data_IF_476967750916
#
_entry.id   IF_476967750916
#
_cell.length_a   1.000
_cell.length_b   1.000
_cell.length_c   1.000
_cell.angle_alpha   90.00
_cell.angle_beta   90.00
_cell.angle_gamma   90.00
#
_symmetry.space_group_name_H-M   'P 1'
#
loop_
_entity.id
_entity.type
_entity.pdbx_description
1 polymer ?
#
# COMPACT_ATOMS: atom_id res chain seq x y z
N UNK A 1 -15.28 -27.94 17.21
CA UNK A 1 -16.13 -27.26 18.11
C UNK A 1 -15.92 -27.98 19.64
N UNK A 2 -15.93 -28.94 20.18
CA UNK A 2 -16.08 -29.36 21.63
C UNK A 2 -14.17 -29.14 22.14
N UNK A 3 -13.48 -29.10 20.97
CA UNK A 3 -11.57 -28.79 21.51
C UNK A 3 -11.90 -27.54 21.53
N UNK A 4 -12.19 -27.04 20.63
CA UNK A 4 -12.11 -24.84 20.41
C UNK A 4 -12.73 -24.35 21.77
N UNK A 5 -14.13 -25.00 22.35
CA UNK A 5 -14.39 -24.07 23.62
C UNK A 5 -13.95 -24.62 24.94
N UNK A 6 -12.97 -26.07 24.64
CA UNK A 6 -11.84 -26.07 25.82
C UNK A 6 -10.83 -25.39 25.88
N UNK A 7 -10.44 -24.97 24.51
CA UNK A 7 -9.54 -23.70 24.81
C UNK A 7 -9.71 -22.60 25.13
N UNK A 8 -10.66 -22.57 24.94
CA UNK A 8 -11.67 -20.80 25.28
C UNK A 8 -11.79 -20.90 27.22
N UNK A 9 -11.96 -22.19 26.95
CA UNK A 9 -11.70 -22.10 29.07
C UNK A 9 -10.78 -21.78 29.78
N UNK A 10 -9.72 -22.56 28.97
CA UNK A 10 -8.36 -22.78 29.38
C UNK A 10 -8.02 -20.78 29.83
N UNK A 11 -8.37 -20.12 29.18
CA UNK A 11 -8.09 -18.08 29.41
C UNK A 11 -8.54 -17.86 30.25
N UNK A 12 -9.58 -18.28 31.30
CA UNK A 12 -10.23 -18.13 32.39
C UNK A 12 -9.14 -18.28 33.51
N UNK A 13 -8.71 -19.20 33.37
CA UNK A 13 -7.30 -20.11 34.61
C UNK A 13 -6.02 -19.70 33.89
N UNK A 14 -5.91 -18.41 32.81
CA UNK A 14 -4.49 -18.27 32.55
C UNK A 14 -3.80 -17.21 33.61
N UNK A 15 -3.06 -17.30 34.54
CA UNK A 15 -2.46 -16.34 35.45
C UNK A 15 -1.56 -15.56 34.55
N UNK A 16 -2.33 -14.16 35.02
CA UNK A 16 -1.26 -12.90 34.36
C UNK A 16 -0.51 -12.77 35.30
N UNK A 17 0.90 -12.91 35.24
CA UNK A 17 1.72 -12.14 36.11
C UNK A 17 1.53 -10.33 35.77
N UNK A 18 1.40 -9.43 37.38
CA UNK A 18 1.08 -8.20 37.07
C UNK A 18 2.60 -8.08 37.54
N UNK A 19 3.16 -6.76 37.30
CA UNK A 19 4.27 -6.51 38.04
C UNK A 19 3.82 -5.01 37.65
N UNK A 20 3.40 -4.35 39.02
CA UNK A 20 3.29 -2.90 39.00
C UNK A 20 4.64 -2.17 39.42
N UNK A 21 5.24 -1.08 38.28
CA UNK A 21 5.84 -0.42 38.62
C UNK A 21 5.98 0.79 38.78
N UNK A 22 6.20 1.93 40.04
CA UNK A 22 5.83 3.16 39.86
C UNK A 22 6.84 4.42 39.98
N UNK A 23 7.48 5.17 39.09
CA UNK A 23 8.53 5.82 39.21
C UNK A 23 7.23 7.24 38.80
N UNK A 24 8.13 8.07 39.69
CA UNK A 24 7.82 9.71 38.88
C UNK A 24 8.50 10.44 37.67
N UNK A 25 9.48 9.28 37.36
CA UNK A 25 10.52 9.60 36.16
C UNK A 25 10.06 8.84 35.19
N UNK A 26 9.55 9.66 34.36
CA UNK A 26 9.11 9.31 33.02
C UNK A 26 9.85 8.43 31.61
N UNK A 27 10.94 9.20 32.16
CA UNK A 27 11.93 8.30 31.74
C UNK A 27 12.27 6.99 31.52
N UNK A 28 12.29 6.97 33.03
CA UNK A 28 12.69 5.49 33.76
C UNK A 28 11.40 4.20 33.34
N UNK A 29 10.19 4.88 33.56
CA UNK A 29 9.05 4.53 32.75
C UNK A 29 9.05 3.64 31.82
N UNK A 30 9.40 4.54 30.61
CA UNK A 30 9.76 3.92 29.19
C UNK A 30 10.48 3.19 28.90
N UNK A 31 11.75 3.34 29.82
CA UNK A 31 12.90 2.31 29.50
C UNK A 31 12.54 0.62 30.20
N UNK A 32 11.75 0.96 31.23
CA UNK A 32 11.03 -0.22 31.63
C UNK A 32 10.28 -1.01 30.85
N UNK A 33 9.05 -0.28 30.38
CA UNK A 33 8.24 -0.61 29.20
C UNK A 33 9.22 -1.29 28.17
N UNK A 34 10.12 -0.53 27.37
CA UNK A 34 10.42 -1.14 26.41
C UNK A 34 11.36 -2.29 26.88
N UNK A 35 12.41 -2.29 27.96
CA UNK A 35 12.82 -3.60 28.44
C UNK A 35 11.99 -5.14 28.41
N UNK A 36 10.85 -4.46 28.62
CA UNK A 36 10.00 -5.85 29.85
C UNK A 36 9.39 -6.16 28.03
N UNK A 37 8.90 -5.25 26.95
CA UNK A 37 8.46 -5.52 25.91
C UNK A 37 9.79 -6.23 24.47
N UNK A 38 11.13 -6.28 25.28
CA UNK A 38 11.66 -6.97 24.60
C UNK A 38 11.57 -8.48 24.47
N UNK A 39 11.88 -9.19 25.77
CA UNK A 39 11.54 -10.31 25.44
C UNK A 39 10.11 -11.15 25.30
N UNK A 40 8.49 -10.75 24.89
CA UNK A 40 7.67 -10.85 24.31
C UNK A 40 7.33 -10.26 22.83
N UNK A 41 5.97 -9.55 22.48
CA UNK A 41 6.03 -9.07 21.57
C UNK A 41 7.21 -7.81 20.99
N UNK A 42 8.26 -8.10 20.55
CA UNK A 42 9.66 -6.96 20.47
C UNK A 42 8.96 -5.67 19.15
N UNK A 43 8.75 -4.71 20.27
CA UNK A 43 8.48 -3.48 19.59
C UNK A 43 9.51 -2.93 18.21
N UNK A 44 8.68 -1.97 17.85
CA UNK A 44 9.30 -1.94 16.44
C UNK A 44 10.27 -0.76 16.56
N UNK A 45 10.55 -0.54 15.93
CA UNK A 45 11.86 0.21 15.68
C UNK A 45 10.83 1.90 15.61
N UNK A 46 9.79 1.80 15.41
CA UNK A 46 8.76 3.03 14.92
C UNK A 46 8.44 3.46 16.44
N UNK A 47 7.94 2.21 17.34
CA UNK A 47 7.34 1.75 18.65
C UNK A 47 8.69 2.54 19.87
N UNK A 48 9.63 2.46 19.51
CA UNK A 48 10.78 2.95 20.19
C UNK A 48 11.02 4.42 20.24
N UNK A 49 10.89 4.88 18.88
CA UNK A 49 11.53 6.13 18.81
C UNK A 49 10.11 6.78 19.34
N UNK A 50 8.47 5.82 19.32
CA UNK A 50 7.43 6.80 19.59
C UNK A 50 7.26 6.93 21.11
N UNK A 51 8.10 6.07 21.72
CA UNK A 51 8.60 5.65 23.27
C UNK A 51 9.31 7.21 23.69
N UNK A 52 10.72 7.43 22.91
CA UNK A 52 11.20 8.65 23.05
C UNK A 52 10.90 9.81 22.73
N UNK A 53 9.88 9.83 21.65
CA UNK A 53 8.78 10.66 22.04
C UNK A 53 8.31 11.75 22.67
N UNK A 54 7.10 10.65 23.14
CA UNK A 54 6.98 11.06 24.73
C UNK A 54 7.31 11.44 25.84
N UNK A 55 8.67 11.07 25.89
CA UNK A 55 9.34 11.76 26.88
C UNK A 55 10.22 12.75 26.31
N UNK A 56 10.34 13.33 25.14
CA UNK A 56 10.56 14.51 25.01
C UNK A 56 9.99 15.67 24.77
N UNK A 57 8.44 15.47 24.13
CA UNK A 57 7.20 16.08 23.43
C UNK A 57 6.42 15.18 24.61
N UNK A 58 5.70 15.69 25.72
CA UNK A 58 4.89 15.25 26.36
C UNK A 58 3.42 15.61 25.69
N UNK A 59 2.42 14.68 25.24
CA UNK A 59 1.47 15.13 23.85
C UNK A 59 1.26 15.28 22.83
N UNK A 60 1.92 15.11 22.46
CA UNK A 60 2.56 15.34 20.66
C UNK A 60 2.22 13.68 20.38
N UNK A 61 2.99 12.61 21.03
CA UNK A 61 2.80 11.69 20.63
C UNK A 61 1.34 10.71 21.34
N UNK A 62 0.62 11.38 22.23
CA UNK A 62 -0.94 11.05 22.59
C UNK A 62 -1.83 11.64 21.75
N UNK A 63 -1.62 13.12 21.69
CA UNK A 63 -2.54 14.04 20.96
C UNK A 63 -2.61 14.29 19.50
N UNK A 64 -1.77 14.59 19.24
CA UNK A 64 -1.57 15.06 17.64
C UNK A 64 -1.27 14.13 16.71
N UNK A 65 -0.27 12.77 16.98
CA UNK A 65 -0.66 12.00 16.18
C UNK A 65 -1.55 10.99 15.80
N UNK A 66 -2.55 11.30 16.94
CA UNK A 66 -3.55 10.33 17.08
C UNK A 66 -4.87 11.18 16.52
N UNK A 67 -5.13 12.54 16.74
CA UNK A 67 -5.73 13.38 15.52
C UNK A 67 -5.56 13.37 14.55
N UNK A 68 -4.45 13.04 14.16
CA UNK A 68 -3.98 13.11 12.82
C UNK A 68 -4.31 11.49 11.77
N UNK A 69 -4.15 10.10 12.55
CA UNK A 69 -4.75 8.78 12.54
C UNK A 69 -6.22 9.08 12.41
N UNK A 70 -6.99 9.34 13.21
CA UNK A 70 -8.54 10.00 13.70
C UNK A 70 -9.20 10.30 12.52
N UNK A 71 -8.55 11.62 11.63
CA UNK A 71 -8.95 12.84 10.81
C UNK A 71 -9.10 11.45 9.49
N UNK A 72 -8.24 10.72 9.38
CA UNK A 72 -8.02 10.05 8.53
C UNK A 72 -8.09 8.23 8.21
N UNK A 73 -9.26 7.79 8.51
CA UNK A 73 -9.87 6.52 9.59
C UNK A 73 -9.34 5.26 8.19
N UNK A 74 -9.94 5.88 7.01
CA UNK A 74 -9.55 4.61 5.96
C UNK A 74 -8.03 4.39 5.53
N UNK A 75 -7.32 5.18 6.01
CA UNK A 75 -5.69 4.92 5.74
C UNK A 75 -4.66 4.58 7.03
N UNK A 76 -5.79 4.59 8.37
CA UNK A 76 -5.44 3.42 9.39
C UNK A 76 -3.79 3.84 9.30
N UNK A 77 -3.26 5.01 9.66
CA UNK A 77 -2.30 5.48 9.69
C UNK A 77 -1.87 5.20 11.36
N UNK A 78 -0.37 3.83 11.45
CA UNK A 78 -0.47 3.92 13.01
C UNK A 78 0.51 5.15 13.37
N UNK A 79 0.75 5.09 15.02
CA UNK A 79 1.56 6.05 15.39
C UNK A 79 2.78 5.70 15.75
N UNK A 80 3.55 4.48 15.42
CA UNK A 80 4.71 3.86 14.74
C UNK A 80 5.39 4.72 13.35
N UNK A 81 4.07 4.67 11.95
CA UNK A 81 4.61 4.91 11.20
C UNK A 81 4.55 6.69 10.93
N UNK A 82 3.56 7.47 11.76
CA UNK A 82 3.79 8.94 12.16
C UNK A 82 4.83 9.56 12.50
N UNK A 83 5.34 8.85 13.61
CA UNK A 83 6.60 9.19 14.12
C UNK A 83 7.83 8.91 13.07
N UNK A 84 7.42 8.11 12.25
CA UNK A 84 8.75 8.06 11.85
C UNK A 84 8.82 8.95 10.56
N UNK A 85 7.48 9.13 10.34
CA UNK A 85 7.74 10.21 9.30
C UNK A 85 8.13 11.61 9.76
N UNK A 86 7.41 12.13 11.25
CA UNK A 86 8.03 13.09 11.95
C UNK A 86 9.91 13.41 12.06
N UNK A 87 10.02 11.82 12.42
CA UNK A 87 11.55 11.69 12.55
C UNK A 87 12.42 11.85 11.49
N UNK A 88 11.81 11.74 9.92
CA UNK A 88 12.60 11.68 8.96
C UNK A 88 12.77 13.24 8.48
N UNK A 89 11.10 14.01 8.64
CA UNK A 89 11.11 15.43 8.71
C UNK A 89 11.81 16.21 9.82
N UNK A 90 11.87 16.07 10.73
CA UNK A 90 13.38 16.82 11.68
C UNK A 90 14.28 16.39 11.50
N UNK A 91 14.70 15.05 11.41
CA UNK A 91 15.98 14.82 10.68
C UNK A 91 17.28 14.43 9.65
N UNK A 92 16.34 14.31 8.85
CA UNK A 92 16.15 13.65 7.70
C UNK A 92 17.20 12.33 7.64
N UNK A 93 16.93 11.66 8.83
CA UNK A 93 17.32 10.18 9.09
C UNK A 93 16.07 9.52 9.63
N UNK A 94 16.10 8.61 9.36
CA UNK A 94 15.27 7.08 9.79
C UNK A 94 16.22 6.29 10.73
N UNK A 95 17.56 6.05 9.78
CA UNK A 95 18.35 4.63 10.85
C UNK A 95 19.17 5.64 11.63
N UNK A 96 18.72 5.51 13.04
CA UNK A 96 19.59 5.67 14.25
C UNK A 96 19.13 4.98 15.90
N UNK A 97 19.87 4.74 17.04
CA UNK A 97 19.36 4.28 17.89
C UNK A 97 17.92 5.02 18.08
N UNK A 98 17.42 4.58 19.00
CA UNK A 98 16.06 5.40 19.88
C UNK A 98 16.59 6.05 20.67
N UNK A 99 17.03 5.98 21.43
CA UNK A 99 18.04 7.02 22.44
C UNK A 99 18.57 8.22 21.34
N UNK A 100 18.85 8.59 20.35
CA UNK A 100 19.59 9.29 19.59
C UNK A 100 18.56 9.71 18.43
N UNK A 101 17.20 9.33 18.76
CA UNK A 101 16.39 9.44 17.65
C UNK A 101 16.05 10.89 16.91
N UNK A 102 15.84 11.41 18.41
CA UNK A 102 16.09 13.65 18.39
C UNK A 102 17.21 13.98 18.51
N UNK A 103 17.97 13.62 18.00
CA UNK A 103 19.46 14.56 18.30
C UNK A 103 19.98 14.87 16.87
N UNK A 104 20.43 16.06 17.05
CA UNK A 104 21.23 16.86 15.84
C UNK A 104 22.54 15.86 15.32
N UNK A 105 23.05 16.65 14.45
CA UNK A 105 24.90 15.70 13.89
C UNK A 105 25.47 15.62 14.79
N UNK A 106 25.26 16.63 15.87
CA UNK A 106 26.80 17.12 16.99
C UNK A 106 26.10 16.10 18.15
N UNK A 107 25.19 15.40 18.11
CA UNK A 107 24.62 14.78 19.29
C UNK A 107 23.86 15.87 20.29
N UNK A 108 23.32 16.94 20.28
CA UNK A 108 22.51 17.77 20.68
C UNK A 108 20.82 17.26 20.65
N UNK A 109 19.94 17.50 21.91
CA UNK A 109 18.62 17.31 21.51
C UNK A 109 17.98 18.31 21.02
N UNK A 110 17.23 17.96 19.76
CA UNK A 110 15.89 18.86 19.38
C UNK A 110 15.39 19.54 20.80
N UNK A 111 15.00 20.70 20.37
CA UNK A 111 13.94 20.97 21.62
C UNK A 111 12.89 21.26 21.17
N UNK A 112 11.94 20.99 21.90
CA UNK A 112 10.58 20.91 21.94
C UNK A 112 9.99 21.88 20.82
N UNK A 113 10.30 23.13 21.16
CA UNK A 113 9.70 23.72 19.62
C UNK A 113 10.15 23.16 18.53
N UNK A 114 11.46 22.80 18.02
CA UNK A 114 12.04 22.35 16.86
C UNK A 114 11.09 21.42 16.36
N UNK A 115 11.02 20.05 17.24
CA UNK A 115 10.12 19.11 17.15
C UNK A 115 8.56 19.27 16.94
N UNK A 116 7.97 20.05 17.54
CA UNK A 116 6.45 21.01 17.47
C UNK A 116 6.36 21.38 15.98
N UNK A 117 7.40 22.41 15.30
CA UNK A 117 7.80 22.68 14.33
C UNK A 117 7.36 22.04 13.29
N UNK A 118 8.64 20.82 13.08
CA UNK A 118 9.00 19.48 12.75
C UNK A 118 7.43 18.67 12.32
N UNK A 119 7.12 18.92 12.98
CA UNK A 119 5.47 17.88 13.45
C UNK A 119 4.66 19.14 12.79
N UNK A 120 4.27 20.28 12.46
CA UNK A 120 3.60 20.91 11.72
C UNK A 120 3.75 20.83 10.15
N UNK A 121 5.26 20.82 9.92
CA UNK A 121 5.52 20.16 8.54
C UNK A 121 5.15 19.26 8.33
N UNK A 122 5.00 17.99 9.05
CA UNK A 122 4.94 16.47 8.89
C UNK A 122 3.42 16.57 8.53
N UNK A 123 2.58 16.70 9.72
CA UNK A 123 0.98 17.20 9.46
C UNK A 123 0.49 17.39 7.96
N UNK A 124 0.96 18.86 7.79
CA UNK A 124 0.61 19.59 5.98
C UNK A 124 1.14 18.26 5.43
N UNK A 125 2.30 17.96 5.28
CA UNK A 125 2.93 16.66 4.35
C UNK A 125 2.33 15.52 4.31
N UNK A 126 1.53 15.02 5.44
CA UNK A 126 0.36 13.97 5.35
C UNK A 126 -0.42 13.83 4.64
N UNK A 127 -1.05 15.31 4.54
CA UNK A 127 -2.53 15.61 4.00
C UNK A 127 -1.95 15.78 2.34
N UNK A 128 -0.87 16.52 2.21
CA UNK A 128 -0.73 16.65 1.00
C UNK A 128 -0.27 15.29 0.30
N UNK A 129 -0.08 14.38 0.80
CA UNK A 129 0.25 13.08 0.07
C UNK A 129 -1.38 12.00 0.37
N UNK A 130 -1.90 12.01 1.16
CA UNK A 130 -3.48 11.61 1.03
C UNK A 130 -3.90 12.26 -0.25
N UNK A 131 -4.19 13.69 -0.53
CA UNK A 131 -4.62 13.75 -1.56
C UNK A 131 -4.04 13.82 -2.85
N UNK A 132 -2.71 13.59 -2.76
CA UNK A 132 -2.11 12.81 -3.98
C UNK A 132 -2.29 11.29 -3.91
N UNK A 133 -2.41 10.38 -3.30
CA UNK A 133 -3.07 9.17 -3.16
C UNK A 133 -4.59 9.33 -3.84
N UNK A 134 -5.47 9.97 -3.32
CA UNK A 134 -7.01 9.84 -3.81
C UNK A 134 -7.11 10.76 -4.95
N UNK A 135 -6.35 11.86 -5.26
CA UNK A 135 -6.52 12.64 -6.64
C UNK A 135 -5.82 11.95 -8.08
N UNK A 136 -4.11 11.52 -7.72
CA UNK A 136 -3.43 11.43 -8.60
C UNK A 136 -3.58 9.62 -8.65
N UNK A 137 -3.34 9.00 -7.85
CA UNK A 137 -3.16 7.54 -7.38
C UNK A 137 -4.32 7.25 -7.94
N UNK A 138 -5.71 7.34 -7.43
CA UNK A 138 -7.10 7.13 -7.22
C UNK A 138 -6.92 6.14 -5.83
N UNK A 139 -6.39 5.85 -4.88
CA UNK A 139 -6.23 4.84 -3.88
C UNK A 139 -7.09 6.25 -2.72
N UNK A 140 -8.55 5.20 -2.08
CA UNK A 140 -9.13 5.59 -0.65
C UNK A 140 -8.84 5.16 -0.01
N UNK A 141 -8.13 3.99 0.30
CA UNK A 141 -7.54 3.21 1.62
C UNK A 141 -6.45 2.42 1.93
N UNK A 142 -6.40 2.35 3.01
CA UNK A 142 -4.79 1.84 3.48
C UNK A 142 -5.04 0.06 2.23
N UNK A 143 -6.09 -0.65 2.54
CA UNK A 143 -5.93 -1.82 1.39
C UNK A 143 -5.02 -1.87 0.30
N UNK A 144 -5.40 -0.27 -0.41
CA UNK A 144 -4.71 -0.36 -1.32
C UNK A 144 -3.01 0.13 -1.60
N UNK A 145 -2.77 0.41 -0.51
CA UNK A 145 -1.05 0.96 -0.47
C UNK A 145 -0.45 -0.17 -0.18
N UNK A 146 0.55 -0.67 -0.74
CA UNK A 146 1.20 -1.72 -0.65
C UNK A 146 2.43 -1.61 -0.30
N UNK A 147 2.88 -0.39 0.30
CA UNK A 147 4.05 -0.37 1.22
C UNK A 147 4.01 1.22 2.03
N UNK A 148 3.54 1.41 3.45
CA UNK A 148 3.59 2.91 3.80
C UNK A 148 4.70 3.18 3.95
N UNK A 149 5.98 2.81 4.10
CA UNK A 149 6.87 2.92 3.67
C UNK A 149 7.79 3.92 2.40
N UNK A 150 6.73 3.17 1.36
CA UNK A 150 6.89 4.59 0.07
C UNK A 150 6.34 5.47 -0.13
N UNK A 151 5.59 5.84 1.28
CA UNK A 151 4.88 7.11 1.45
C UNK A 151 5.87 8.02 1.97
N UNK A 152 7.27 7.61 3.18
CA UNK A 152 7.87 8.39 4.25
C UNK A 152 8.97 9.82 2.79
N UNK A 153 9.38 9.13 2.08
CA UNK A 153 10.08 9.68 1.30
C UNK A 153 8.86 11.45 0.54
N UNK A 154 7.72 10.73 -0.05
CA UNK A 154 7.32 11.46 -0.67
C UNK A 154 6.58 12.48 0.52
N UNK A 155 6.02 12.46 1.51
CA UNK A 155 5.85 13.11 2.80
C UNK A 155 6.33 13.95 3.66
N UNK A 156 7.78 13.44 2.96
CA UNK A 156 9.19 14.36 3.97
C UNK A 156 9.37 15.25 2.41
N UNK A 157 9.43 15.28 1.24
CA UNK A 157 9.14 16.09 -0.21
C UNK A 157 7.78 17.02 0.58
N UNK A 158 6.49 16.63 0.74
CA UNK A 158 5.29 17.41 0.71
C UNK A 158 5.70 18.15 1.74
N UNK A 159 6.59 18.11 3.06
CA UNK A 159 6.41 18.96 3.99
C UNK A 159 7.32 19.93 3.97
N UNK A 160 8.41 19.52 3.25
CA UNK A 160 9.44 20.81 2.79
C UNK A 160 8.89 21.95 1.58
N UNK A 161 7.86 21.51 0.74
CA UNK A 161 7.90 22.41 -0.30
C UNK A 161 6.11 22.25 -0.46
N UNK A 162 5.75 21.87 0.51
CA UNK A 162 3.90 22.49 0.52
C UNK A 162 3.04 21.77 -0.28
N UNK A 163 3.63 20.26 -0.53
CA UNK A 163 2.97 19.20 -1.49
C UNK A 163 3.93 19.19 -2.20
N UNK A 164 3.17 17.99 -3.32
CA UNK A 164 3.84 17.63 -4.20
C UNK A 164 2.99 18.33 -5.54
N UNK A 165 3.64 18.87 -6.23
CA UNK A 165 3.20 19.87 -7.78
C UNK A 165 2.83 19.10 -8.45
N UNK A 166 1.46 20.17 -9.65
CA UNK A 166 1.12 19.31 -10.39
C UNK A 166 1.80 17.92 -11.52
N UNK A 167 2.83 18.95 -12.06
CA UNK A 167 4.18 18.79 -12.41
C UNK A 167 4.84 17.67 -12.52
N UNK A 168 4.89 17.39 -11.16
CA UNK A 168 5.22 15.96 -10.26
C UNK A 168 5.07 15.24 -10.15
N UNK A 169 3.10 15.22 -9.66
CA UNK A 169 2.51 14.35 -9.68
C UNK A 169 2.47 12.97 -10.33
N UNK A 170 2.67 13.37 -11.73
CA UNK A 170 2.57 12.00 -12.60
C UNK A 170 3.80 10.94 -12.08
N UNK A 171 4.73 11.91 -12.36
CA UNK A 171 6.28 11.17 -12.22
C UNK A 171 6.70 10.78 -10.35
N UNK A 172 5.59 11.44 -9.11
CA UNK A 172 5.50 10.64 -7.82
C UNK A 172 4.64 9.52 -8.21
N UNK A 173 3.23 8.93 -8.81
CA UNK A 173 2.38 8.20 -9.36
C UNK A 173 3.11 6.88 -9.36
N UNK A 174 4.54 7.91 -10.61
CA UNK A 174 5.00 6.39 -11.06
C UNK A 174 5.86 5.46 -10.25
N UNK A 175 6.45 6.77 -9.54
CA UNK A 175 7.91 5.69 -8.96
C UNK A 175 7.25 5.26 -7.20
N UNK A 176 6.07 5.65 -7.05
CA UNK A 176 5.12 4.95 -5.92
C UNK A 176 4.42 3.54 -6.81
N UNK A 177 3.97 3.62 -7.82
CA UNK A 177 3.85 2.08 -8.35
C UNK A 177 4.51 1.35 -8.62
N UNK A 178 5.83 1.73 -9.04
CA UNK A 178 7.32 1.15 -9.49
C UNK A 178 7.58 0.49 -8.22
N UNK A 179 7.62 1.66 -7.16
CA UNK A 179 8.27 0.83 -5.85
C UNK A 179 7.43 -0.45 -4.94
N UNK A 180 6.25 -0.20 -5.66
CA UNK A 180 5.59 -1.33 -4.90
C UNK A 180 5.42 -2.10 -5.53
N UNK A 181 5.30 -2.44 -7.22
CA UNK A 181 5.55 -3.44 -7.66
C UNK A 181 7.26 -4.00 -7.29
N UNK A 182 8.07 -3.62 -7.82
CA UNK A 182 9.63 -3.89 -6.99
C UNK A 182 9.86 -4.15 -5.65
N UNK A 183 8.81 -4.15 -4.85
CA UNK A 183 9.33 -4.50 -3.55
C UNK A 183 9.77 -3.97 -3.02
N UNK A 184 10.89 -2.72 -3.70
CA UNK A 184 11.78 -1.54 -3.20
C UNK A 184 11.93 -1.59 -1.17
N UNK A 185 11.49 -1.31 -0.88
CA UNK A 185 10.95 -1.14 0.71
C UNK A 185 10.70 -2.44 1.44
N UNK A 186 11.34 -3.75 0.76
CA UNK A 186 10.81 -4.91 1.85
C UNK A 186 11.90 -5.28 2.49
N UNK A 187 13.10 -4.69 2.49
CA UNK A 187 14.65 -5.32 2.70
C UNK A 187 14.74 -3.69 4.07
N UNK A 188 16.04 -3.42 4.05
CA UNK A 188 16.75 -2.84 4.69
C UNK A 188 16.14 -1.37 4.61
N UNK A 189 14.50 -1.23 4.94
CA UNK A 189 14.02 -0.03 5.21
C UNK A 189 14.78 1.25 5.56
N UNK A 190 15.30 1.26 6.65
CA UNK A 190 15.70 3.02 7.20
C UNK A 190 16.94 2.89 6.75
N UNK A 191 17.43 2.06 5.99
CA UNK A 191 18.71 2.49 5.50
C UNK A 191 19.07 2.78 4.15
N UNK A 192 17.38 2.25 3.68
CA UNK A 192 17.59 2.75 2.02
C UNK A 192 16.48 4.34 2.29
N UNK A 193 15.98 4.47 3.09
CA UNK A 193 15.15 6.20 3.40
C UNK A 193 16.55 6.69 3.44
N UNK A 194 17.39 6.11 4.29
CA UNK A 194 18.42 7.63 4.65
C UNK A 194 19.24 7.75 3.47
N UNK A 195 19.25 6.78 2.91
CA UNK A 195 20.12 6.67 1.72
C UNK A 195 19.32 8.11 0.88
N UNK A 196 18.24 7.09 0.48
CA UNK A 196 17.09 8.49 -0.26
C UNK A 196 17.08 10.12 0.17
N UNK A 197 16.75 10.07 1.41
CA UNK A 197 16.98 11.61 1.96
C UNK A 197 18.40 12.29 2.12
N UNK A 198 19.35 11.22 2.23
CA UNK A 198 20.97 12.06 1.86
C UNK A 198 20.85 12.58 0.38
N UNK A 199 20.10 12.11 -0.65
CA UNK A 199 20.41 12.36 -2.06
C UNK A 199 19.28 13.77 -2.20
N UNK A 200 18.72 13.56 -1.66
CA UNK A 200 17.41 14.72 -1.28
C UNK A 200 17.95 16.18 -0.74
N UNK A 201 18.99 15.87 0.40
CA UNK A 201 19.44 17.15 0.78
C UNK A 201 19.86 18.15 -0.24
N UNK A 202 20.03 18.10 -1.16
CA UNK A 202 20.87 19.09 -2.24
C UNK A 202 19.59 19.56 -2.98
N UNK A 203 18.60 18.42 -3.44
CA UNK A 203 17.15 19.14 -3.73
C UNK A 203 15.40 18.64 -3.46
N UNK A 204 14.62 18.95 -2.65
CA UNK A 204 14.28 18.61 -2.03
C UNK A 204 13.04 18.04 -3.61
N UNK A 205 12.89 17.39 -4.17
CA UNK A 205 12.15 16.92 -5.13
C UNK A 205 11.82 15.56 -5.50
N UNK A 206 10.62 15.50 -6.70
CA UNK A 206 10.45 13.61 -6.78
C UNK A 206 11.16 12.94 -7.89
N UNK A 207 11.93 14.51 -8.54
CA UNK A 207 13.18 14.42 -9.38
C UNK A 207 14.23 13.14 -9.31
N UNK A 208 14.78 14.04 -8.07
CA UNK A 208 15.47 13.86 -7.58
C UNK A 208 15.42 12.02 -6.57
N UNK A 209 14.54 12.25 -6.18
CA UNK A 209 13.75 11.10 -5.58
C UNK A 209 14.23 9.39 -6.81
N UNK A 210 13.46 10.05 -7.95
CA UNK A 210 13.57 9.49 -8.87
C UNK A 210 14.73 8.97 -9.53
N UNK A 211 15.85 9.76 -9.68
CA UNK A 211 16.91 9.60 -9.82
C UNK A 211 17.76 8.67 -8.72
N UNK A 212 17.45 8.57 -7.61
CA UNK A 212 18.23 7.82 -6.46
C UNK A 212 17.22 6.50 -6.37
N UNK A 213 16.39 6.20 -7.22
CA UNK A 213 15.72 4.73 -7.34
C UNK A 213 15.71 4.33 -8.31
N UNK A 214 15.96 5.11 -9.94
CA UNK A 214 15.27 4.66 -11.03
C UNK A 214 16.08 3.18 -11.39
N UNK A 215 17.57 2.92 -10.67
CA UNK A 215 18.24 1.94 -11.46
C UNK A 215 17.33 0.46 -10.81
N UNK A 216 16.65 0.16 -9.73
CA UNK A 216 15.83 -0.42 -9.30
C UNK A 216 14.15 -0.46 -9.63
N UNK A 217 14.15 0.57 -10.64
CA UNK A 217 12.45 0.91 -10.80
C UNK A 217 11.95 0.49 -12.50
N UNK A 218 12.71 -0.96 -12.83
CA UNK A 218 12.55 -1.37 -14.22
C UNK A 218 10.95 -1.13 -14.44
N UNK A 219 11.20 -0.64 -16.33
CA UNK A 219 9.28 -0.55 -16.57
C UNK A 219 8.73 -2.04 -16.21
N UNK A 220 7.34 -1.72 -15.83
CA UNK A 220 6.16 -3.35 -16.40
C UNK A 220 6.31 -4.36 -17.53
N UNK A 221 7.01 -5.75 -16.99
CA UNK A 221 7.29 -6.76 -18.36
C UNK A 221 5.88 -7.75 -17.86
N UNK A 222 5.54 -8.54 -19.13
CA UNK A 222 4.95 -9.56 -19.07
C UNK A 222 4.83 -10.78 -17.60
N UNK A 223 5.90 -10.86 -17.11
CA UNK A 223 5.97 -11.73 -16.05
C UNK A 223 5.72 -11.16 -15.08
N UNK A 224 5.56 -9.83 -14.71
CA UNK A 224 5.24 -9.21 -13.52
C UNK A 224 3.93 -9.35 -13.29
N UNK A 225 3.11 -9.85 -14.33
CA UNK A 225 1.65 -10.54 -14.25
C UNK A 225 1.11 -11.47 -13.83
N UNK A 226 2.26 -12.77 -13.81
CA UNK A 226 2.55 -14.14 -13.37
C UNK A 226 2.43 -14.02 -11.99
N UNK A 227 1.46 -13.67 -11.39
CA UNK A 227 0.94 -13.78 -9.81
C UNK A 227 -0.05 -14.18 -9.47
N UNK A 228 -0.24 -14.72 -8.57
CA UNK A 228 -1.65 -15.28 -8.19
C UNK A 228 -2.18 -14.75 -6.66
N UNK A 229 -1.39 -13.46 -6.19
CA UNK A 229 -2.35 -12.85 -5.16
C UNK A 229 -3.05 -11.79 -6.07
N UNK A 230 -4.61 -12.09 -5.45
CA UNK A 230 -5.21 -11.29 -5.54
C UNK A 230 -4.98 -9.97 -4.97
N UNK A 231 -4.22 -9.46 -3.74
CA UNK A 231 -4.11 -8.87 -2.71
C UNK A 231 -2.40 -8.60 -3.07
N UNK A 232 -1.97 -7.40 -3.95
CA UNK A 232 -0.78 -7.16 -3.62
C UNK A 232 -0.60 -5.69 -4.28
N UNK A 233 0.33 -5.56 -4.79
CA UNK A 233 1.09 -3.91 -5.61
C UNK A 233 1.18 -4.31 -7.17
N UNK A 234 1.15 -5.20 -7.61
CA UNK A 234 0.04 -5.15 -8.89
C UNK A 234 -1.00 -5.26 -9.24
N UNK A 235 -1.81 -5.71 -7.96
CA UNK A 235 -3.77 -5.37 -8.05
C UNK A 235 -3.94 -3.96 -7.89
N UNK A 236 -2.81 -3.34 -6.50
CA UNK A 236 -3.51 -1.86 -6.39
C UNK A 236 -2.84 -0.93 -7.55
N UNK A 237 -1.74 -1.49 -8.52
CA UNK A 237 -1.43 -0.91 -9.81
C UNK A 237 -2.49 -0.57 -10.42
N UNK A 238 -3.02 -1.96 -11.02
CA UNK A 238 -4.26 -2.21 -11.65
C UNK A 238 -5.18 -1.61 -11.30
N UNK A 239 -5.60 -1.48 -10.51
CA UNK A 239 -6.91 -0.15 -10.08
C UNK A 239 -6.50 0.75 -10.15
N UNK A 240 -5.34 1.19 -10.01
CA UNK A 240 -5.40 2.75 -10.11
C UNK A 240 -5.44 3.24 -11.27
N UNK A 241 -5.17 2.01 -12.58
CA UNK A 241 -5.46 2.30 -14.07
C UNK A 241 -6.52 2.12 -14.46
N UNK A 242 -7.38 1.41 -13.56
CA UNK A 242 -8.63 0.94 -13.83
C UNK A 242 -9.55 2.56 -13.51
N UNK A 243 -9.18 2.90 -12.45
CA UNK A 243 -10.21 4.07 -11.99
C UNK A 243 -9.60 5.49 -12.73
N UNK A 244 -8.27 5.70 -13.19
CA UNK A 244 -7.74 6.75 -14.00
C UNK A 244 -8.43 6.77 -15.77
N UNK A 245 -8.68 4.97 -15.94
CA UNK A 245 -9.38 5.08 -17.28
C UNK A 245 -10.73 5.06 -17.13
N UNK A 246 -11.47 5.47 -16.09
CA UNK A 246 -12.87 5.45 -15.94
C UNK A 246 -13.41 3.65 -16.48
N UNK A 247 -13.11 3.12 -15.52
CA UNK A 247 -13.68 1.55 -16.13
C UNK A 247 -14.79 1.63 -15.31
N UNK A 248 -16.19 1.04 -15.96
CA UNK A 248 -17.03 0.64 -15.31
C UNK A 248 -17.38 -0.80 -15.29
N UNK A 249 -18.13 -1.16 -14.51
CA UNK A 249 -19.21 -2.40 -14.23
C UNK A 249 -19.79 -3.24 -15.74
N UNK A 250 -19.29 -4.22 -15.97
CA UNK A 250 -19.99 -4.94 -17.41
C UNK A 250 -21.46 -5.26 -16.90
N UNK A 251 -21.76 -5.26 -16.16
CA UNK A 251 -23.33 -4.87 -15.85
C UNK A 251 -24.16 -3.79 -15.76
N UNK A 252 -23.58 -2.67 -14.28
CA UNK A 252 -23.89 -1.16 -14.13
C UNK A 252 -23.15 -0.36 -14.59
N UNK A 253 -23.07 0.16 -15.71
CA UNK A 253 -22.31 1.00 -16.56
C UNK A 253 -22.22 1.88 -15.98
N UNK A 254 -23.12 2.72 -14.41
CA UNK A 254 -23.03 3.85 -13.83
C UNK A 254 -22.16 3.49 -12.48
N UNK A 255 -21.78 2.37 -12.57
CA UNK A 255 -20.72 1.83 -11.41
C UNK A 255 -19.12 1.79 -11.63
N UNK A 256 -18.41 2.68 -11.10
CA UNK A 256 -16.71 2.78 -11.23
C UNK A 256 -16.57 1.80 -10.73
N UNK A 257 -15.10 1.13 -11.33
CA UNK A 257 -14.19 0.23 -10.51
C UNK A 257 -13.02 1.17 -10.08
N UNK A 258 -13.28 1.90 -9.04
CA UNK A 258 -12.50 2.91 -8.65
C UNK A 258 -12.24 2.44 -6.69
N UNK A 259 -13.39 1.54 -6.71
CA UNK A 259 -13.09 0.91 -5.02
C UNK A 259 -12.13 -0.21 -4.52
N UNK A 260 -12.42 -0.55 -3.75
CA UNK A 260 -11.22 -1.63 -3.17
C UNK A 260 -12.27 -2.73 -3.47
N UNK A 261 -11.14 -4.14 -3.60
CA UNK A 261 -11.27 -5.51 -3.75
C UNK A 261 -11.12 -6.36 -2.56
N UNK A 262 -10.81 -5.85 -1.69
CA UNK A 262 -10.51 -6.91 -0.45
C UNK A 262 -11.43 -6.36 1.18
N UNK A 263 -11.64 -6.66 2.38
CA UNK A 263 -12.09 -6.18 3.27
C UNK A 263 -13.67 -6.09 3.61
N UNK A 264 -14.12 -6.32 4.66
CA UNK A 264 -15.69 -6.12 5.07
C UNK A 264 -16.42 -4.93 3.81
N UNK A 265 -15.56 -4.23 3.50
CA UNK A 265 -16.64 -3.48 2.66
C UNK A 265 -16.21 -3.23 1.88
N UNK A 266 -15.42 -4.19 0.69
CA UNK A 266 -15.22 -4.44 -0.16
C UNK A 266 -16.34 -4.31 -1.43
N UNK A 267 -16.02 -3.15 -2.49
CA UNK A 267 -17.22 -2.62 -3.37
C UNK A 267 -16.78 -3.61 -4.72
N UNK A 268 -15.52 -3.68 -4.86
CA UNK A 268 -15.01 -4.52 -6.33
C UNK A 268 -14.99 -5.99 -6.00
N UNK A 269 -14.99 -7.13 -6.32
CA UNK A 269 -14.64 -8.27 -6.65
C UNK A 269 -13.62 -9.07 -7.74
N UNK A 270 -12.66 -9.71 -7.58
CA UNK A 270 -12.24 -10.62 -9.04
C UNK A 270 -13.08 -11.46 -9.17
N UNK A 271 -13.16 -11.54 -10.40
CA UNK A 271 -13.82 -12.13 -11.26
C UNK A 271 -12.88 -13.45 -12.06
N UNK A 272 -12.93 -14.62 -12.12
CA UNK A 272 -12.37 -15.35 -13.02
C UNK A 272 -12.60 -15.55 -14.47
N UNK A 273 -12.11 -15.00 -15.58
CA UNK A 273 -12.39 -14.69 -16.80
C UNK A 273 -13.16 -16.16 -17.19
N UNK A 274 -11.92 -16.67 -17.39
CA UNK A 274 -12.51 -18.48 -17.20
C UNK A 274 -12.89 -18.52 -16.06
N UNK A 275 -13.67 -19.52 -16.15
CA UNK A 275 -14.37 -19.97 -14.96
C UNK A 275 -13.40 -21.32 -13.96
N UNK A 276 -12.96 -20.86 -12.78
CA UNK A 276 -12.21 -22.29 -11.90
C UNK A 276 -12.93 -23.31 -12.24
N UNK A 277 -14.57 -23.82 -12.30
CA UNK A 277 -14.67 -24.97 -12.72
C UNK A 277 -14.32 -25.50 -13.82
N UNK A 278 -14.68 -24.84 -15.13
CA UNK A 278 -14.43 -25.27 -16.39
C UNK A 278 -12.70 -25.40 -16.74
N UNK A 279 -12.08 -24.85 -15.97
CA UNK A 279 -10.44 -24.83 -15.94
C UNK A 279 -10.35 -26.28 -14.88
N UNK A 280 -10.43 -26.46 -14.23
CA UNK A 280 -10.59 -27.70 -13.78
C UNK A 280 -10.85 -29.01 -14.43
N UNK A 281 -12.34 -28.74 -14.72
CA UNK A 281 -12.80 -30.15 -15.97
C UNK A 281 -11.64 -30.31 -17.24
N UNK A 282 -10.86 -29.01 -17.57
CA UNK A 282 -9.65 -29.06 -18.78
C UNK A 282 -8.50 -29.73 -17.80
N UNK A 283 -8.21 -29.90 -16.70
CA UNK A 283 -6.53 -30.51 -15.91
C UNK A 283 -6.64 -29.35 -16.14
N UNK A 284 -6.50 -28.10 -15.37
CA UNK A 284 -5.93 -26.84 -15.13
C UNK A 284 -5.33 -27.21 -13.75
N UNK A 285 -4.34 -27.06 -13.25
CA UNK A 285 -4.04 -26.52 -11.72
C UNK A 285 -4.37 -25.09 -11.36
N UNK A 286 -4.24 -25.24 -9.70
CA UNK A 286 -4.67 -24.12 -9.18
C UNK A 286 -3.73 -23.01 -9.56
N UNK A 287 -2.52 -22.89 -9.56
CA UNK A 287 -1.09 -21.76 -10.13
C UNK A 287 -1.77 -21.48 -11.58
N UNK A 288 -2.30 -22.14 -12.64
CA UNK A 288 -2.34 -22.12 -14.19
C UNK A 288 -3.92 -21.27 -13.74
N UNK A 289 -4.71 -21.49 -12.95
CA UNK A 289 -6.43 -20.96 -12.92
C UNK A 289 -5.90 -19.54 -12.14
N UNK A 290 -5.28 -19.54 -10.78
CA UNK A 290 -5.42 -18.18 -9.91
C UNK A 290 -4.23 -17.30 -10.64
N UNK A 291 -4.35 -16.97 -11.97
CA UNK A 291 -3.30 -15.91 -12.29
C UNK A 291 -3.53 -14.98 -12.61
N UNK A 292 -3.09 -13.66 -12.41
CA UNK A 292 -3.50 -12.14 -13.07
C UNK A 292 -3.89 -12.39 -14.31
N UNK A 293 -3.83 -12.45 -15.36
CA UNK A 293 -4.24 -12.77 -16.43
C UNK A 293 -5.86 -13.24 -17.02
N UNK A 294 -5.93 -14.38 -16.00
CA UNK A 294 -7.48 -14.28 -15.43
C UNK A 294 -8.39 -13.90 -14.81
N UNK A 295 -7.71 -12.73 -14.40
CA UNK A 295 -8.61 -12.08 -13.32
C UNK A 295 -9.73 -10.48 -13.85
N UNK A 296 -11.01 -10.58 -13.78
CA UNK A 296 -11.09 -9.26 -13.81
C UNK A 296 -11.92 -8.51 -12.85
N UNK A 297 -11.87 -7.05 -12.94
CA UNK A 297 -12.61 -6.78 -11.37
C UNK A 297 -14.18 -6.02 -11.99
N UNK A 298 -15.34 -6.56 -11.23
CA UNK A 298 -16.05 -6.12 -11.33
C UNK A 298 -16.92 -5.73 -9.55
N UNK A 299 -17.67 -4.90 -10.01
CA UNK A 299 -18.25 -4.89 -8.93
C UNK A 299 -19.43 -6.08 -8.15
N UNK A 300 -18.83 -5.77 -6.75
CA UNK A 300 -19.69 -7.31 -5.23
C UNK A 300 -21.19 -7.38 -6.07
N UNK A 301 -21.91 -6.25 -6.58
CA UNK A 301 -23.06 -6.83 -6.71
C UNK A 301 -23.01 -7.74 -7.98
N UNK A 302 -22.53 -7.45 -8.78
CA UNK A 302 -22.23 -8.27 -10.02
C UNK A 302 -22.82 -9.91 -10.05
N UNK A 303 -23.40 -10.19 -10.64
CA UNK A 303 -23.68 -11.23 -10.75
C UNK A 303 -23.80 -11.29 -12.07
N UNK A 304 -22.50 -12.53 -12.30
CA UNK A 304 -22.36 -12.62 -13.99
C UNK A 304 -22.91 -14.52 -14.42
N UNK A 305 -23.57 -14.86 -13.24
CA UNK A 305 -23.75 -16.27 -13.37
C UNK A 305 -23.07 -17.38 -14.17
N UNK A 306 -21.83 -17.38 -13.95
CA UNK A 306 -20.85 -17.96 -14.52
C UNK A 306 -20.65 -19.35 -14.17
N UNK A 307 -21.31 -20.34 -14.29
CA UNK A 307 -20.69 -21.67 -13.54
C UNK A 307 -19.78 -22.39 -14.34
N UNK A 308 -19.99 -23.52 -15.14
CA UNK A 308 -18.78 -24.04 -15.91
C UNK A 308 -18.98 -23.75 -17.60
N UNK A 309 -19.43 -22.85 -17.62
CA UNK A 309 -19.96 -22.21 -19.10
C UNK A 309 -18.13 -20.90 -19.96
N UNK A 310 -17.83 -21.50 -20.88
CA UNK A 310 -16.81 -20.66 -21.25
C UNK A 310 -16.93 -18.91 -21.92
N UNK A 311 -16.04 -18.23 -21.87
CA UNK A 311 -16.39 -16.70 -22.20
C UNK A 311 -17.03 -16.75 -22.94
N UNK A 312 -16.66 -17.26 -24.01
CA UNK A 312 -17.18 -17.19 -25.68
C UNK A 312 -18.94 -17.29 -25.47
N UNK A 313 -19.36 -17.58 -24.86
CA UNK A 313 -20.74 -18.01 -24.26
C UNK A 313 -21.45 -17.08 -23.50
N UNK A 314 -20.71 -17.12 -22.60
CA UNK A 314 -21.86 -16.63 -21.79
C UNK A 314 -21.24 -14.47 -21.51
N UNK A 315 -20.73 -14.40 -22.32
CA UNK A 315 -20.19 -12.80 -22.35
C UNK A 315 -21.04 -12.51 -23.54
N UNK A 316 -21.91 -13.09 -24.46
CA UNK A 316 -22.75 -12.95 -25.47
C UNK A 316 -23.75 -12.55 -24.83
N UNK A 317 -24.37 -12.50 -23.10
CA UNK A 317 -25.45 -12.48 -22.77
C UNK A 317 -25.24 -11.04 -21.75
N UNK A 318 -24.08 -10.62 -21.77
CA UNK A 318 -23.70 -9.44 -21.20
C UNK A 318 -23.45 -8.00 -22.40
N UNK A 319 -24.28 -7.27 -21.64
CA UNK A 319 -24.31 -5.89 -22.37
C UNK A 319 -23.19 -5.15 -22.23
N UNK A 320 -21.97 -5.89 -21.95
CA UNK A 320 -20.37 -4.83 -22.13
C UNK A 320 -19.90 -4.35 -23.45
N UNK A 321 -19.63 -3.26 -23.17
CA UNK A 321 -19.12 -2.67 -24.68
C UNK A 321 -17.39 -3.15 -25.08
N UNK A 322 -17.34 -3.39 -25.93
CA UNK A 322 -15.45 -3.18 -26.18
C UNK A 322 -14.40 -2.05 -25.72
N UNK A 323 -15.07 -1.41 -25.45
CA UNK A 323 -14.27 -0.06 -24.88
C UNK A 323 -14.16 -0.45 -23.23
N UNK A 324 -15.12 -1.30 -22.61
CA UNK A 324 -14.92 -1.57 -21.03
C UNK A 324 -13.95 -2.94 -20.83
N UNK A 325 -14.46 -3.70 -22.07
CA UNK A 325 -13.41 -4.53 -22.12
C UNK A 325 -11.71 -4.17 -22.28
N UNK A 326 -11.86 -3.54 -23.31
CA UNK A 326 -10.00 -2.68 -23.21
C UNK A 326 -9.59 -2.17 -22.14
N UNK A 327 -10.73 -1.50 -21.70
CA UNK A 327 -10.04 -0.89 -20.23
C UNK A 327 -9.68 -1.77 -19.02
N UNK A 328 -10.02 -3.08 -18.81
CA UNK A 328 -9.75 -3.83 -18.19
C UNK A 328 -8.53 -4.78 -18.86
N UNK A 329 -8.13 -4.43 -20.20
CA UNK A 329 -6.85 -5.33 -20.77
C UNK A 329 -7.52 -7.06 -21.30
N UNK A 330 -8.65 -7.23 -21.90
CA UNK A 330 -9.51 -7.87 -22.37
C UNK A 330 -8.70 -8.49 -23.45
N UNK A 331 -8.70 -9.13 -24.19
CA UNK A 331 -8.42 -9.66 -25.78
C UNK A 331 -9.70 -9.18 -25.93
N UNK A 332 -10.32 -8.57 -27.40
CA UNK A 332 -11.15 -8.51 -28.25
C UNK A 332 -11.52 -9.56 -29.03
N UNK A 333 -10.32 -10.04 -29.57
CA UNK A 333 -9.96 -11.17 -30.24
C UNK A 333 -11.43 -12.30 -29.52
N UNK A 334 -12.19 -12.87 -30.29
CA UNK A 334 -13.52 -13.48 -29.38
C UNK A 334 -12.65 -14.85 -29.37
N UNK A 335 -12.08 -15.26 -30.80
CA UNK A 335 -11.59 -16.86 -30.80
C UNK A 335 -10.94 -17.47 -29.71
N UNK A 336 -9.77 -16.22 -28.96
CA UNK A 336 -9.44 -16.56 -27.16
C UNK A 336 -10.44 -16.77 -26.87
N UNK A 337 -11.57 -16.76 -26.49
CA UNK A 337 -12.16 -16.55 -25.69
C UNK A 337 -12.86 -18.17 -25.03
N UNK A 338 -12.45 -19.36 -26.33
CA UNK A 338 -12.84 -20.38 -25.81
C UNK A 338 -11.30 -21.39 -25.26
N UNK A 339 -12.06 -22.63 -24.41
CA UNK A 339 -11.30 -22.99 -23.14
C UNK A 339 -10.03 -23.40 -23.70
N UNK A 340 -10.04 -24.12 -25.03
CA UNK A 340 -8.61 -24.44 -26.04
C UNK A 340 -7.90 -23.85 -25.87
N UNK A 341 -7.93 -22.24 -26.05
CA UNK A 341 -7.11 -20.60 -26.40
C UNK A 341 -6.83 -20.11 -24.98
N UNK A 342 -6.93 -21.13 -23.69
CA UNK A 342 -6.78 -20.41 -22.40
C UNK A 342 -5.09 -19.55 -22.81
N UNK A 343 -4.02 -20.51 -22.59
CA UNK A 343 -2.75 -19.94 -22.54
C UNK A 343 -2.58 -19.01 -23.85
N UNK A 344 -2.97 -18.84 -24.74
CA UNK A 344 -2.95 -17.55 -26.24
C UNK A 344 -3.97 -16.84 -25.56
N UNK A 345 -5.12 -16.86 -25.13
CA UNK A 345 -5.01 -15.31 -24.06
C UNK A 345 -4.53 -15.03 -23.17
N UNK A 346 -3.98 -15.67 -21.95
CA UNK A 346 -3.17 -15.38 -21.38
C UNK A 346 -1.73 -14.39 -21.78
N UNK A 347 -1.20 -15.06 -23.03
CA UNK A 347 -0.19 -14.06 -23.38
C UNK A 347 -0.50 -12.98 -23.92
N UNK A 348 -1.69 -13.00 -25.10
CA UNK A 348 -2.39 -11.65 -25.45
C UNK A 348 -2.73 -10.60 -24.39
N UNK A 349 -3.47 -10.97 -23.41
CA UNK A 349 -3.92 -10.35 -22.24
C UNK A 349 -2.65 -9.83 -21.74
N UNK A 350 -1.61 -10.30 -21.20
CA UNK A 350 -0.27 -10.00 -20.50
C UNK A 350 0.21 -9.27 -21.25
N UNK A 351 0.34 -9.13 -22.56
CA UNK A 351 0.89 -8.40 -23.82
C UNK A 351 0.17 -6.84 -23.33
N UNK A 352 -1.53 -6.93 -23.43
CA UNK A 352 -2.40 -6.18 -23.34
C UNK A 352 -2.19 -5.09 -21.81
N UNK A 353 -1.77 -6.06 -20.78
CA UNK A 353 -1.89 -5.46 -19.65
C UNK A 353 -0.17 -4.50 -19.69
N UNK A 354 0.59 -5.25 -19.68
CA UNK A 354 1.78 -4.90 -19.70
C UNK A 354 2.24 -3.15 -20.93
N UNK A 355 1.44 -3.26 -22.10
CA UNK A 355 1.36 -2.19 -23.03
C UNK A 355 0.64 -1.04 -22.28
N UNK A 356 -0.91 -1.08 -21.87
CA UNK A 356 -1.61 -0.28 -21.03
C UNK A 356 -0.59 0.04 -19.64
N UNK A 357 -0.39 -0.76 -18.38
CA UNK A 357 0.01 -0.27 -17.48
C UNK A 357 1.18 0.91 -17.97
N UNK A 358 2.33 0.39 -18.91
CA UNK A 358 3.91 1.22 -18.82
C UNK A 358 3.03 2.67 -19.67
N UNK A 359 1.81 2.71 -20.47
CA UNK A 359 1.42 4.16 -20.83
C UNK A 359 0.80 4.57 -19.91
N UNK A 360 0.12 4.53 -19.03
CA UNK A 360 -0.52 4.81 -17.45
C UNK A 360 1.00 5.63 -16.43
N UNK A 361 1.58 4.61 -16.59
CA UNK A 361 3.23 4.94 -16.11
C UNK A 361 3.49 5.88 -16.46
N UNK A 362 3.47 6.41 -18.07
CA UNK A 362 4.28 7.45 -18.84
C UNK A 362 5.82 7.27 -19.20
N UNK A 363 6.33 7.84 -20.30
CA UNK A 363 7.53 7.86 -20.72
C UNK A 363 8.49 8.51 -19.31
N UNK A 364 9.81 7.84 -19.85
CA UNK A 364 10.80 9.13 -18.96
C UNK A 364 10.99 10.42 -19.69
#
# INVERSE_FOLDING_TARGET
MHDDLFGLTQILDYAVGVIEYETEDYREATQVFIRFNSTGKRLSKGDLFLAELAVQVPGLATKDLQRVAQKHPNFEFTMPFLTQCLLAVCTGRLKTKAKEAWKDENGNDYTQAHIKEAWRKTERGVEHVIRFLTSTVRWQSADLIPSFNALIPLIVIAAENSGITPRDAELARRWLLLAGVRAYFSGSVHSEIDRILRRLKKRMSVRELWNATARSLRKIAPSDFQVSRISGSVTSMYLSMLAERDARDWLDRHFRLDGKVHGHNAQLQIHHFFPKSLLKKHGRGEDQINTFGNYAVISKGSNLDVLAEEPATYMKRIPVSDSELEKQCIPLDRDLWHVGQYDDFLRERSRLLTASTNAFLGKN
#
